data_IF_998172508368
#
_entry.id   IF_998172508368
#
_cell.length_a   1.000
_cell.length_b   1.000
_cell.length_c   1.000
_cell.angle_alpha   90.00
_cell.angle_beta   90.00
_cell.angle_gamma   90.00
#
_symmetry.space_group_name_H-M   'P 1'
#
loop_
_entity.id
_entity.type
_entity.pdbx_description
1 polymer ?
#
# COMPACT_ATOMS: atom_id res chain seq x y z
N UNK A 1 -9.21 -7.82 -33.41
CA UNK A 1 -9.78 -6.72 -33.78
C UNK A 1 -10.15 -5.95 -32.48
N UNK A 2 -11.13 -6.22 -31.84
CA UNK A 2 -12.02 -5.81 -30.23
C UNK A 2 -10.45 -5.69 -29.86
N UNK A 3 -10.37 -6.62 -29.00
CA UNK A 3 -9.24 -7.25 -28.05
C UNK A 3 -8.19 -6.30 -27.92
N UNK A 4 -7.59 -5.93 -29.27
CA UNK A 4 -6.22 -4.82 -29.60
C UNK A 4 -6.10 -3.82 -29.30
N UNK A 5 -7.45 -3.25 -29.78
CA UNK A 5 -7.94 -1.64 -29.18
C UNK A 5 -8.18 -1.10 -27.48
N UNK A 6 -8.64 -2.19 -27.12
CA UNK A 6 -9.18 -2.05 -25.51
C UNK A 6 -7.41 -2.81 -24.28
N UNK A 7 -6.97 -3.45 -24.99
CA UNK A 7 -5.39 -3.61 -24.35
C UNK A 7 -4.76 -2.75 -23.91
N UNK A 8 -4.08 -1.87 -24.44
CA UNK A 8 -3.75 -0.58 -23.92
C UNK A 8 -4.41 0.34 -23.00
N UNK A 9 -5.18 0.43 -23.34
CA UNK A 9 -6.12 1.36 -22.71
C UNK A 9 -6.68 0.61 -21.07
N UNK A 10 -6.79 -0.53 -20.91
CA UNK A 10 -6.91 -1.51 -19.61
C UNK A 10 -5.53 -1.21 -18.93
N UNK A 11 -4.13 -1.19 -19.87
CA UNK A 11 -2.92 -1.48 -19.67
C UNK A 11 -2.71 -0.57 -18.73
N UNK A 12 -2.86 0.88 -19.47
CA UNK A 12 -2.72 2.14 -19.24
C UNK A 12 -3.67 2.32 -17.81
N UNK A 13 -4.62 1.56 -17.35
CA UNK A 13 -5.71 2.12 -16.46
C UNK A 13 -5.11 0.78 -15.39
N UNK A 14 -4.59 0.30 -15.51
CA UNK A 14 -4.08 -1.09 -14.80
C UNK A 14 -2.93 -0.13 -14.39
N UNK A 15 -2.22 0.51 -14.88
CA UNK A 15 -1.06 0.72 -13.91
C UNK A 15 -1.43 1.87 -13.49
N UNK A 16 -2.59 2.73 -13.72
CA UNK A 16 -2.48 4.25 -13.19
C UNK A 16 -3.64 3.75 -12.02
N UNK A 17 -3.83 2.67 -11.89
CA UNK A 17 -4.38 1.92 -10.62
C UNK A 17 -3.58 1.38 -9.71
N UNK A 18 -2.17 0.77 -10.24
CA UNK A 18 -1.35 0.39 -9.56
C UNK A 18 -0.67 1.61 -8.64
N UNK A 19 -0.28 2.53 -9.57
CA UNK A 19 0.11 3.79 -9.11
C UNK A 19 -0.72 4.57 -7.61
N UNK A 20 -1.55 4.46 -7.65
CA UNK A 20 -2.87 4.62 -6.97
C UNK A 20 -3.07 4.39 -5.49
N UNK A 21 -2.39 2.75 -5.34
CA UNK A 21 -1.90 1.97 -4.19
C UNK A 21 -0.50 2.41 -3.73
N UNK A 22 0.30 3.10 -4.32
CA UNK A 22 1.51 3.73 -4.29
C UNK A 22 1.00 4.81 -3.13
N UNK A 23 0.67 5.94 -3.74
CA UNK A 23 0.32 7.01 -3.51
C UNK A 23 -0.66 6.83 -2.28
N UNK A 24 -1.87 6.23 -2.06
CA UNK A 24 -2.61 6.06 -0.83
C UNK A 24 -2.09 5.11 0.50
N UNK A 25 -1.38 4.13 0.16
CA UNK A 25 -0.22 3.83 1.61
C UNK A 25 0.42 5.23 1.93
N UNK A 26 1.37 5.85 1.18
CA UNK A 26 2.10 7.08 1.75
C UNK A 26 1.43 7.99 1.89
N UNK A 27 0.36 8.60 1.61
CA UNK A 27 -0.48 9.25 2.55
C UNK A 27 -1.04 8.88 3.91
N UNK A 28 -1.91 7.67 3.84
CA UNK A 28 -1.91 7.40 4.99
C UNK A 28 -0.60 7.29 6.19
N UNK A 29 0.62 6.37 5.51
CA UNK A 29 2.06 6.26 6.53
C UNK A 29 2.15 7.87 6.86
N UNK A 30 2.39 8.56 6.31
CA UNK A 30 2.36 10.49 6.18
C UNK A 30 1.30 10.60 7.13
N UNK A 31 0.33 10.72 6.65
CA UNK A 31 -0.60 10.96 7.94
C UNK A 31 -0.66 10.72 9.29
N UNK A 32 -0.08 9.22 9.43
CA UNK A 32 -0.73 9.19 10.80
C UNK A 32 1.02 9.38 11.14
N UNK A 33 1.68 9.55 10.53
CA UNK A 33 3.51 9.54 11.42
C UNK A 33 3.32 10.91 11.55
N UNK A 34 2.75 12.20 11.06
CA UNK A 34 2.66 13.57 11.05
C UNK A 34 1.57 13.69 12.37
N UNK A 35 0.54 13.08 12.80
CA UNK A 35 -0.47 13.20 14.04
C UNK A 35 0.51 12.52 15.30
N UNK A 36 0.83 11.27 14.98
CA UNK A 36 2.33 10.90 16.08
C UNK A 36 3.37 11.35 16.07
N UNK A 37 3.94 12.36 15.52
CA UNK A 37 5.10 12.78 15.69
C UNK A 37 5.80 13.37 16.74
N UNK A 38 5.18 13.50 17.90
CA UNK A 38 5.89 13.19 19.26
C UNK A 38 6.15 11.77 19.67
N UNK A 39 5.32 10.77 18.96
CA UNK A 39 5.12 9.33 19.98
C UNK A 39 6.27 8.70 19.54
N UNK A 40 7.30 7.89 20.61
CA UNK A 40 8.62 7.30 20.22
C UNK A 40 8.75 6.22 18.87
N UNK A 41 7.44 5.74 19.00
CA UNK A 41 7.34 4.29 18.29
C UNK A 41 5.88 4.80 16.93
N UNK A 42 6.11 6.34 16.46
CA UNK A 42 4.72 6.80 15.43
C UNK A 42 5.41 6.33 14.45
N UNK A 43 6.74 6.15 13.08
CA UNK A 43 6.68 5.32 12.26
C UNK A 43 6.35 3.80 12.25
N UNK A 44 6.36 3.24 13.68
CA UNK A 44 5.83 1.70 13.73
C UNK A 44 4.61 2.02 13.48
N UNK A 45 3.74 2.27 14.62
CA UNK A 45 2.51 2.47 14.47
C UNK A 45 1.67 2.97 12.98
N UNK A 46 2.17 4.02 12.35
CA UNK A 46 2.08 4.68 10.99
C UNK A 46 2.45 3.17 9.50
N UNK A 47 2.87 2.84 10.23
CA UNK A 47 3.73 1.24 9.43
C UNK A 47 2.03 0.59 9.69
N UNK A 48 1.71 0.04 10.83
CA UNK A 48 1.13 -1.14 11.12
C UNK A 48 -0.20 0.09 10.61
N UNK A 49 -1.04 1.28 10.75
CA UNK A 49 -2.06 1.55 9.91
C UNK A 49 -1.72 1.55 8.44
N UNK A 50 -1.04 1.29 7.55
CA UNK A 50 -1.32 1.13 6.29
C UNK A 50 -1.14 -0.14 6.31
N UNK A 51 -0.67 -1.17 7.00
CA UNK A 51 -0.77 -2.79 6.45
C UNK A 51 -2.12 -2.84 6.99
N UNK A 52 -3.28 -2.32 8.22
CA UNK A 52 -4.82 -2.55 8.25
C UNK A 52 -5.40 -1.87 7.58
N UNK A 53 -5.04 -0.88 6.61
CA UNK A 53 -5.45 -0.33 5.51
C UNK A 53 -5.77 -1.02 4.63
N UNK A 54 -4.37 -1.79 3.77
CA UNK A 54 -4.35 -2.64 3.12
C UNK A 54 -4.60 -3.96 2.89
N UNK A 55 -5.45 -5.05 4.07
CA UNK A 55 -5.93 -5.69 4.71
C UNK A 55 -7.02 -5.33 4.66
N UNK A 56 -7.84 -4.33 4.96
CA UNK A 56 -9.34 -3.96 5.11
C UNK A 56 -9.55 -3.37 3.47
N UNK A 57 -8.59 -3.25 1.94
CA UNK A 57 -9.07 -2.80 1.00
C UNK A 57 -9.25 -4.42 0.41
N UNK A 58 -8.11 -5.03 0.41
CA UNK A 58 -8.31 -6.55 0.16
C UNK A 58 -9.25 -7.19 0.64
N UNK A 59 -9.53 -7.24 1.82
CA UNK A 59 -10.87 -7.66 2.39
C UNK A 59 -12.55 -7.27 1.84
N UNK A 60 -12.38 -6.19 1.60
CA UNK A 60 -13.52 -5.48 0.62
C UNK A 60 -13.67 -5.98 -0.83
N UNK A 61 -12.43 -5.92 -1.54
CA UNK A 61 -12.56 -6.60 -2.65
C UNK A 61 -12.51 -7.82 -2.65
N UNK A 62 -12.07 -9.27 -1.61
CA UNK A 62 -12.61 -10.42 -1.31
C UNK A 62 -14.44 -10.21 -1.34
N UNK A 63 -14.62 -9.96 -0.66
CA UNK A 63 -16.16 -9.16 -0.33
C UNK A 63 -16.95 -9.48 -1.83
N UNK A 64 -16.40 -8.00 -2.54
CA UNK A 64 -17.07 -8.01 -4.02
C UNK A 64 -16.81 -9.28 -5.36
N UNK A 65 -15.53 -9.54 -4.85
CA UNK A 65 -15.35 -11.03 -5.98
C UNK A 65 -16.48 -11.83 -5.89
N UNK A 66 -16.38 -12.82 -4.41
CA UNK A 66 -17.10 -13.50 -3.98
C UNK A 66 -18.97 -13.21 -4.25
N UNK A 67 -19.88 -12.00 -4.07
CA UNK A 67 -20.43 -11.66 -4.70
C UNK A 67 -20.95 -11.70 -6.05
N UNK A 68 -19.66 -11.14 -6.67
CA UNK A 68 -19.60 -10.75 -8.47
C UNK A 68 -19.10 -11.84 -9.25
N UNK A 69 -17.88 -12.05 -9.14
CA UNK A 69 -16.99 -12.65 -10.29
C UNK A 69 -16.60 -14.66 -10.10
N UNK A 70 -17.06 -14.83 -8.80
CA UNK A 70 -16.87 -16.02 -8.55
C UNK A 70 -15.81 -17.03 -9.14
N UNK A 71 -14.38 -15.62 -8.97
CA UNK A 71 -13.04 -15.99 -9.18
C UNK A 71 -11.87 -15.97 -8.32
N UNK A 72 -11.11 -15.82 -7.67
CA UNK A 72 -9.91 -15.46 -6.91
C UNK A 72 -8.79 -15.16 -7.58
N UNK A 73 -8.15 -14.04 -7.62
CA UNK A 73 -6.98 -13.42 -8.61
C UNK A 73 -5.58 -13.09 -7.61
N UNK A 74 -5.23 -13.97 -6.89
CA UNK A 74 -4.48 -14.13 -5.70
C UNK A 74 -3.03 -13.56 -6.12
N UNK A 75 -2.62 -12.99 -7.36
CA UNK A 75 -1.58 -12.61 -8.16
C UNK A 75 -1.92 -10.72 -8.27
N UNK A 76 -3.39 -10.37 -8.44
CA UNK A 76 -3.59 -9.12 -8.59
C UNK A 76 -3.41 -8.95 -6.80
N UNK A 77 -4.01 -9.11 -5.67
CA UNK A 77 -3.58 -9.10 -4.32
C UNK A 77 -2.10 -9.05 -4.19
N UNK A 78 -1.70 -9.99 -4.28
CA UNK A 78 -0.18 -9.68 -3.80
C UNK A 78 0.66 -9.07 -4.35
N UNK A 79 0.22 -8.12 -5.87
CA UNK A 79 1.03 -7.18 -6.69
C UNK A 79 0.51 -6.09 -5.39
N UNK A 80 -1.23 -5.93 -5.12
CA UNK A 80 -1.22 -4.79 -4.47
C UNK A 80 -0.93 -4.33 -3.12
N UNK A 81 -1.07 -5.67 -3.11
CA UNK A 81 -0.07 -5.79 -1.26
C UNK A 81 1.35 -5.18 -1.07
N UNK A 82 1.82 -5.49 -2.04
CA UNK A 82 3.43 -5.27 -2.20
C UNK A 82 3.73 -3.85 -2.60
N UNK A 83 2.97 -3.76 -4.02
CA UNK A 83 2.44 -1.95 -4.17
C UNK A 83 2.86 -0.72 -3.41
N UNK A 84 1.60 -1.27 -2.39
CA UNK A 84 1.39 -0.59 -1.08
C UNK A 84 2.51 -0.05 0.07
N UNK A 85 2.98 -1.41 0.63
CA UNK A 85 3.48 -1.63 1.84
C UNK A 85 5.53 -1.51 1.63
N UNK A 86 6.08 -1.62 0.17
CA UNK A 86 7.17 -1.37 -0.33
C UNK A 86 7.46 -0.05 -0.25
N UNK A 87 7.26 1.21 0.24
CA UNK A 87 7.64 2.34 0.35
C UNK A 87 7.25 2.42 1.94
N UNK A 88 6.44 2.15 2.57
CA UNK A 88 5.76 2.39 3.93
C UNK A 88 7.17 1.57 4.34
N UNK A 89 7.28 0.49 4.04
CA UNK A 89 8.80 -0.03 4.47
C UNK A 89 9.82 0.20 4.47
N UNK A 90 10.09 1.29 3.25
CA UNK A 90 11.66 2.01 3.18
C UNK A 90 11.78 2.32 4.22
N UNK A 91 10.71 3.16 4.34
CA UNK A 91 10.44 4.46 5.45
C UNK A 91 10.79 4.00 6.78
N UNK A 92 9.81 3.29 7.31
CA UNK A 92 10.24 2.70 8.14
C UNK A 92 11.43 2.13 8.86
N UNK A 93 12.36 1.70 7.84
CA UNK A 93 13.50 1.04 8.15
C UNK A 93 14.26 2.60 7.89
N UNK A 94 14.69 3.28 7.43
CA UNK A 94 15.57 4.71 7.28
C UNK A 94 15.40 5.30 8.61
N UNK A 95 14.00 5.69 9.13
CA UNK A 95 13.63 6.33 10.01
C UNK A 95 14.26 5.33 11.76
N UNK A 96 14.27 3.83 11.09
CA UNK A 96 14.48 3.16 12.55
C UNK A 96 15.95 3.34 12.51
N UNK A 97 16.87 2.92 11.49
CA UNK A 97 18.43 3.62 10.78
C UNK A 97 18.83 4.63 11.70
N UNK A 98 18.29 6.03 11.10
CA UNK A 98 18.67 7.32 11.53
C UNK A 98 18.48 7.83 12.55
N UNK A 99 17.45 6.84 13.40
CA UNK A 99 16.82 6.93 15.16
C UNK A 99 18.16 6.52 15.99
N UNK A 100 18.78 5.35 15.07
CA UNK A 100 19.70 4.49 15.92
C UNK A 100 21.29 5.71 15.55
N UNK A 101 21.63 5.99 15.07
CA UNK A 101 23.03 6.72 14.81
C UNK A 101 22.90 7.62 15.57
N UNK A 102 21.78 8.57 15.83
CA UNK A 102 22.14 9.48 16.46
C UNK A 102 22.13 9.43 18.21
N UNK A 103 21.59 8.43 18.28
CA UNK A 103 21.56 7.74 19.92
C UNK A 103 22.64 7.18 20.70
N UNK A 104 23.58 6.67 18.99
CA UNK A 104 25.44 6.53 19.46
C UNK A 104 26.12 7.25 19.45
N UNK A 105 26.18 8.65 18.72
CA UNK A 105 26.69 9.59 19.17
C UNK A 105 26.23 10.94 20.23
#
# INVERSE_FOLDING_TARGET
MWHELKEPIVRLLDQSRDALHIHFGLIIFIAILVALRRHPKAALIAWFGVLAAQVGNEALDLHDWFFWTRGWNWRDALRDSLLTLIWPTVLLVLITVEKRRRRGD
#
